data_IF_299536705721
#
_entry.id   IF_299536705721
#
_cell.length_a   1.000
_cell.length_b   1.000
_cell.length_c   1.000
_cell.angle_alpha   90.00
_cell.angle_beta   90.00
_cell.angle_gamma   90.00
#
_symmetry.space_group_name_H-M   'P 1'
#
loop_
_entity.id
_entity.type
_entity.pdbx_description
1 polymer ?
#
# COMPACT_ATOMS: atom_id res chain seq x y z
N UNK A 1 -11.22 2.22 9.83
CA UNK A 1 -10.44 1.51 9.65
C UNK A 1 -10.33 -0.12 8.10
N UNK A 2 -11.69 -0.55 9.24
CA UNK A 2 -11.98 -2.39 8.52
C UNK A 2 -12.84 -2.47 7.59
N UNK A 3 -13.50 -1.00 7.60
CA UNK A 3 -14.10 -1.38 6.30
C UNK A 3 -14.08 -0.62 4.77
N UNK A 4 -13.50 0.45 4.92
CA UNK A 4 -13.43 1.34 4.07
C UNK A 4 -11.72 1.27 3.28
N UNK A 5 -10.89 0.53 4.14
CA UNK A 5 -9.24 0.47 3.59
C UNK A 5 -9.07 -1.16 2.93
N UNK A 6 -9.27 -1.99 3.75
CA UNK A 6 -8.98 -3.17 3.36
C UNK A 6 -9.74 -3.73 1.72
N UNK A 7 -10.22 -3.13 1.08
CA UNK A 7 -10.68 -2.92 0.25
C UNK A 7 -9.84 -2.55 -1.36
N UNK A 8 -9.09 -1.65 -0.80
CA UNK A 8 -7.99 -1.71 -1.86
C UNK A 8 -7.30 -2.55 -2.14
N UNK A 9 -6.16 -3.19 -0.47
CA UNK A 9 -5.39 -4.41 -0.86
C UNK A 9 -5.78 -5.04 -0.97
N UNK A 10 -7.49 -6.16 -0.63
CA UNK A 10 -7.47 -7.00 -1.51
C UNK A 10 -7.86 -7.38 -3.29
N UNK A 11 -8.21 -5.88 -3.45
CA UNK A 11 -8.94 -5.77 -4.98
C UNK A 11 -7.66 -5.80 -5.69
N UNK A 12 -6.65 -5.11 -4.94
CA UNK A 12 -4.89 -5.19 -6.24
C UNK A 12 -4.09 -6.50 -6.09
N UNK A 13 -4.70 -7.36 -4.81
CA UNK A 13 -3.96 -8.88 -4.62
C UNK A 13 -4.87 -9.81 -5.82
N UNK A 14 -5.94 -9.19 -5.24
CA UNK A 14 -7.03 -9.90 -6.78
C UNK A 14 -6.96 -9.53 -8.36
N UNK A 15 -6.74 -8.44 -8.75
CA UNK A 15 -6.19 -7.94 -10.08
C UNK A 15 -4.48 -8.59 -9.96
N UNK A 16 -3.48 -8.55 -9.03
CA UNK A 16 -2.13 -9.19 -9.43
C UNK A 16 -2.52 -10.58 -9.76
N UNK A 17 -3.10 -11.48 -9.07
CA UNK A 17 -3.45 -12.62 -9.41
C UNK A 17 -4.11 -13.44 -10.61
N UNK A 18 -5.13 -12.66 -10.79
CA UNK A 18 -5.50 -12.73 -12.15
C UNK A 18 -4.50 -12.52 -13.59
N UNK A 19 -4.00 -11.49 -13.14
CA UNK A 19 -3.31 -11.13 -14.32
C UNK A 19 -1.76 -12.34 -14.65
N UNK A 20 -1.62 -12.24 -13.80
CA UNK A 20 -0.54 -13.60 -13.80
C UNK A 20 -0.64 -14.56 -13.58
N UNK A 21 -1.50 -15.25 -13.06
CA UNK A 21 -2.23 -16.64 -13.32
C UNK A 21 -3.45 -16.87 -13.93
N UNK A 22 -4.20 -16.39 -14.32
CA UNK A 22 -5.45 -16.27 -14.85
C UNK A 22 -6.75 -16.75 -13.47
N UNK A 23 -6.10 -16.44 -12.03
CA UNK A 23 -6.96 -16.86 -11.22
C UNK A 23 -8.19 -16.25 -10.88
N UNK A 24 -9.64 -16.03 -11.31
CA UNK A 24 -10.76 -15.07 -10.72
C UNK A 24 -10.68 -14.72 -9.41
N UNK A 25 -11.01 -13.41 -9.71
CA UNK A 25 -10.92 -12.42 -8.56
C UNK A 25 -11.93 -12.95 -6.94
N UNK A 26 -13.47 -13.82 -7.34
CA UNK A 26 -13.77 -14.57 -6.50
C UNK A 26 -12.62 -15.75 -5.47
N UNK A 27 -12.26 -16.65 -6.65
CA UNK A 27 -11.05 -17.61 -5.80
C UNK A 27 -10.36 -17.09 -5.31
N UNK A 28 -9.54 -15.81 -5.70
CA UNK A 28 -8.40 -15.32 -4.72
C UNK A 28 -8.94 -14.35 -3.38
N UNK A 29 -10.58 -13.91 -3.24
CA UNK A 29 -11.02 -13.28 -2.40
C UNK A 29 -11.49 -14.32 -1.41
N UNK A 30 -11.50 -15.68 -1.82
CA UNK A 30 -11.84 -16.35 -1.13
C UNK A 30 -10.82 -17.29 -0.09
N UNK A 31 -9.58 -17.24 -1.04
CA UNK A 31 -8.33 -17.59 -0.15
C UNK A 31 -8.05 -16.61 0.24
N UNK A 32 -8.00 -15.51 0.43
CA UNK A 32 -7.84 -14.38 1.07
C UNK A 32 -8.59 -14.07 2.92
N UNK A 33 -9.80 -14.26 2.32
CA UNK A 33 -10.57 -14.63 4.03
C UNK A 33 -10.32 -15.33 4.93
N UNK A 34 -9.94 -16.47 4.41
CA UNK A 34 -9.68 -18.01 4.81
C UNK A 34 -8.79 -17.37 5.47
N UNK A 35 -7.37 -17.66 4.78
CA UNK A 35 -5.95 -17.25 5.66
C UNK A 35 -6.16 -15.98 6.44
N UNK A 36 -6.61 -14.89 6.20
CA UNK A 36 -7.55 -13.95 7.01
C UNK A 36 -7.49 -14.53 8.74
N UNK A 37 -8.84 -15.00 8.25
CA UNK A 37 -9.74 -16.07 9.63
C UNK A 37 -9.06 -16.78 10.50
N UNK A 38 -7.99 -17.65 9.73
CA UNK A 38 -7.13 -18.50 10.18
C UNK A 38 -6.08 -17.68 11.29
N UNK A 39 -5.80 -16.77 10.47
CA UNK A 39 -4.62 -15.60 11.19
C UNK A 39 -5.48 -15.07 12.65
N UNK A 40 -6.94 -13.79 11.75
CA UNK A 40 -7.53 -12.82 13.08
C UNK A 40 -7.82 -13.89 13.91
N UNK A 41 -8.83 -14.86 14.31
CA UNK A 41 -9.27 -15.71 14.92
C UNK A 41 -7.93 -15.83 16.08
N UNK A 42 -6.61 -16.14 15.93
CA UNK A 42 -5.64 -16.50 16.75
C UNK A 42 -5.48 -15.05 17.62
N UNK A 43 -5.81 -14.34 17.64
CA UNK A 43 -5.68 -13.22 18.25
C UNK A 43 -4.49 -12.01 18.06
N UNK A 44 -3.98 -10.96 18.83
CA UNK A 44 -3.20 -10.45 18.47
C UNK A 44 -1.26 -10.75 18.07
N UNK A 45 -1.21 -11.63 19.00
CA UNK A 45 -0.05 -12.74 19.03
C UNK A 45 -0.02 -13.73 17.88
N UNK A 46 -0.66 -13.98 17.23
CA UNK A 46 -0.60 -14.40 15.97
C UNK A 46 -0.54 -13.81 15.16
N UNK A 47 -1.41 -12.55 14.71
CA UNK A 47 -1.09 -12.15 13.53
C UNK A 47 -0.01 -10.76 13.84
N UNK A 48 1.28 -11.13 15.24
CA UNK A 48 2.38 -10.48 15.51
C UNK A 48 3.45 -11.07 14.71
N UNK A 49 3.27 -12.71 15.37
CA UNK A 49 3.80 -13.91 14.73
C UNK A 49 3.95 -14.02 13.20
N UNK A 50 2.73 -13.80 12.59
CA UNK A 50 2.15 -14.05 10.94
C UNK A 50 3.62 -12.57 10.39
N UNK A 51 3.05 -11.29 11.08
CA UNK A 51 3.92 -10.83 10.73
C UNK A 51 6.09 -10.38 10.86
N UNK A 52 5.88 -10.62 11.36
CA UNK A 52 7.63 -10.95 11.73
C UNK A 52 8.18 -11.80 11.34
N UNK A 53 7.89 -12.65 10.09
CA UNK A 53 8.49 -13.39 9.45
C UNK A 53 8.10 -13.17 7.88
N UNK A 54 6.88 -12.54 7.52
CA UNK A 54 6.09 -12.38 6.44
C UNK A 54 6.81 -11.01 5.65
N UNK A 55 6.90 -9.99 6.79
CA UNK A 55 7.43 -8.54 6.21
C UNK A 55 8.81 -8.29 6.29
N UNK A 56 10.03 -9.24 6.53
CA UNK A 56 11.12 -9.07 6.43
C UNK A 56 11.28 -10.29 4.72
N UNK A 57 10.66 -11.65 4.63
CA UNK A 57 10.70 -11.55 3.60
C UNK A 57 10.69 -11.34 2.40
N UNK A 58 9.05 -10.49 2.67
CA UNK A 58 8.40 -9.79 1.33
C UNK A 58 9.58 -8.43 0.53
N UNK A 59 9.97 -7.71 1.86
CA UNK A 59 10.72 -6.83 1.49
C UNK A 59 11.92 -7.06 1.21
N UNK A 60 12.70 -7.88 1.28
CA UNK A 60 13.75 -8.32 1.13
C UNK A 60 13.79 -9.03 -0.43
N UNK A 61 13.02 -9.80 -0.60
CA UNK A 61 12.39 -10.60 -1.47
C UNK A 61 12.31 -9.80 -2.85
N UNK A 62 11.23 -8.53 -2.51
CA UNK A 62 11.18 -7.45 -3.47
C UNK A 62 12.34 -6.27 -3.69
N UNK A 63 12.96 -6.26 -2.96
CA UNK A 63 14.50 -5.39 -2.99
C UNK A 63 15.39 -6.00 -3.57
N UNK A 64 15.77 -7.23 -3.92
CA UNK A 64 16.87 -7.65 -4.43
C UNK A 64 16.51 -7.44 -5.87
N UNK A 65 15.24 -8.01 -5.88
CA UNK A 65 14.85 -8.47 -7.87
C UNK A 65 14.85 -6.45 -8.51
N UNK A 66 14.39 -5.94 -7.17
CA UNK A 66 14.03 -4.39 -7.71
C UNK A 66 16.11 -3.69 -8.11
N UNK A 67 17.12 -4.11 -7.08
CA UNK A 67 18.42 -4.00 -6.98
C UNK A 67 19.03 -4.33 -8.60
N UNK A 68 18.72 -6.22 -8.55
CA UNK A 68 18.77 -6.51 -9.88
C UNK A 68 18.49 -5.88 -11.16
N UNK A 69 16.86 -5.66 -11.05
CA UNK A 69 16.61 -4.85 -12.66
C UNK A 69 17.17 -3.12 -12.42
N UNK A 70 17.44 -2.48 -11.41
CA UNK A 70 18.50 -1.09 -11.39
C UNK A 70 19.90 -1.44 -11.79
N UNK A 71 20.37 -2.28 -11.37
CA UNK A 71 21.70 -2.91 -11.91
C UNK A 71 21.86 -3.24 -12.95
N UNK A 72 21.26 -4.00 -14.35
CA UNK A 72 20.88 -3.93 -15.46
C UNK A 72 20.82 -2.23 -15.95
N UNK A 73 19.96 -1.95 -16.00
CA UNK A 73 19.79 -0.52 -15.56
C UNK A 73 20.12 0.84 -15.32
N UNK A 74 21.70 0.25 -14.97
CA UNK A 74 22.50 1.51 -13.96
C UNK A 74 22.51 2.58 -15.14
N UNK A 75 23.10 2.94 -15.82
CA UNK A 75 23.02 3.40 -16.85
C UNK A 75 21.93 4.62 -17.25
N UNK A 76 21.05 4.05 -16.75
CA UNK A 76 19.66 5.27 -17.20
C UNK A 76 19.23 5.77 -15.76
N UNK A 77 19.82 5.39 -14.65
CA UNK A 77 19.38 5.98 -13.62
C UNK A 77 19.08 7.15 -13.70
N UNK A 78 20.64 8.33 -14.16
CA UNK A 78 20.13 9.54 -13.80
C UNK A 78 19.48 10.19 -15.00
N UNK A 79 19.16 9.50 -16.26
CA UNK A 79 17.91 10.22 -16.77
C UNK A 79 16.77 10.12 -16.53
N UNK A 80 15.94 8.71 -15.43
CA UNK A 80 14.90 8.73 -14.77
C UNK A 80 15.33 9.53 -13.61
N UNK A 81 16.54 10.37 -12.91
CA UNK A 81 16.17 11.15 -12.16
C UNK A 81 15.72 12.45 -13.00
N UNK A 82 16.38 12.63 -13.83
CA UNK A 82 16.29 14.15 -14.37
C UNK A 82 14.79 14.39 -14.77
N UNK A 83 14.46 13.12 -15.58
CA UNK A 83 12.65 13.11 -15.96
C UNK A 83 11.62 13.04 -14.67
N UNK A 84 11.93 12.50 -13.45
CA UNK A 84 11.20 12.83 -12.02
C UNK A 84 11.27 14.18 -11.71
N UNK A 85 12.31 15.02 -11.84
CA UNK A 85 12.49 16.42 -11.62
C UNK A 85 12.25 17.21 -12.56
N UNK A 86 12.60 16.84 -13.66
CA UNK A 86 11.56 17.90 -14.78
C UNK A 86 9.97 17.70 -14.94
N UNK A 87 10.01 16.68 -14.68
CA UNK A 87 8.18 16.19 -14.82
C UNK A 87 7.46 17.19 -13.44
N UNK A 88 8.03 16.90 -12.32
CA UNK A 88 7.72 17.45 -10.89
C UNK A 88 7.83 18.68 -10.89
N UNK A 89 8.77 19.47 -11.45
CA UNK A 89 9.14 20.86 -11.87
C UNK A 89 8.23 21.31 -13.21
N UNK A 90 7.44 20.63 -13.81
CA UNK A 90 6.85 21.28 -15.30
C UNK A 90 8.11 21.94 -16.27
N UNK A 91 8.97 21.21 -15.79
CA UNK A 91 9.86 21.99 -17.11
C UNK A 91 10.18 20.66 -17.85
N UNK A 92 9.96 19.54 -18.18
CA UNK A 92 9.73 18.36 -19.51
C UNK A 92 8.18 18.95 -20.26
N UNK A 93 8.54 19.03 -21.13
CA UNK A 93 7.46 19.56 -22.41
C UNK A 93 6.15 18.70 -22.51
N UNK A 94 6.63 17.64 -22.43
CA UNK A 94 5.29 16.30 -22.33
C UNK A 94 4.85 16.54 -21.25
N UNK A 95 4.94 16.60 -19.73
CA UNK A 95 4.28 16.83 -18.48
C UNK A 95 4.35 17.89 -18.21
N UNK A 96 4.95 19.03 -18.71
CA UNK A 96 4.67 20.63 -18.22
C UNK A 96 2.69 20.96 -18.15
N UNK A 97 2.12 20.55 -18.19
CA UNK A 97 0.81 20.64 -19.01
C UNK A 97 -0.25 19.88 -17.84
N UNK A 98 0.97 19.26 -16.79
CA UNK A 98 0.03 18.32 -15.60
C UNK A 98 0.72 18.20 -14.10
N UNK A 99 1.58 19.29 -14.53
CA UNK A 99 2.49 19.98 -12.92
C UNK A 99 1.40 19.92 -11.43
N UNK A 100 0.61 20.16 -11.56
CA UNK A 100 -0.71 20.58 -10.49
C UNK A 100 -1.06 18.89 -9.83
N UNK A 101 -1.69 18.23 -10.79
CA UNK A 101 -2.43 16.69 -11.11
C UNK A 101 -1.08 15.57 -10.42
N UNK A 102 0.34 16.13 -11.20
CA UNK A 102 1.38 15.18 -10.58
C UNK A 102 1.80 15.36 -9.22
N UNK A 103 1.84 16.58 -8.47
CA UNK A 103 1.80 16.69 -7.17
C UNK A 103 0.90 15.86 -6.66
N UNK A 104 -0.55 16.36 -6.79
CA UNK A 104 -1.62 16.02 -5.89
C UNK A 104 -1.81 14.33 -6.34
N UNK A 105 -1.65 13.83 -7.26
CA UNK A 105 -1.18 12.56 -6.98
C UNK A 105 -0.31 12.00 -6.34
N UNK A 106 0.82 12.85 -6.79
CA UNK A 106 2.22 12.02 -5.44
C UNK A 106 1.72 12.16 -4.06
N UNK A 107 1.64 13.28 -3.97
CA UNK A 107 0.69 13.60 -2.27
C UNK A 107 -0.23 12.67 -1.85
N UNK A 108 -1.05 12.00 -2.29
CA UNK A 108 -1.87 11.42 -2.28
C UNK A 108 -1.26 9.73 -2.40
N UNK A 109 -0.99 9.58 -3.11
CA UNK A 109 -0.87 8.14 -3.46
C UNK A 109 0.42 7.94 -2.51
N UNK A 110 1.57 8.71 -2.00
CA UNK A 110 2.87 8.69 -0.76
C UNK A 110 1.80 8.70 0.69
N UNK A 111 0.74 9.54 0.60
CA UNK A 111 0.11 8.86 1.87
C UNK A 111 -0.43 7.55 2.52
N UNK A 112 -1.05 7.11 1.43
CA UNK A 112 -1.67 6.03 1.20
C UNK A 112 -0.41 4.73 1.36
N UNK A 113 1.22 5.03 1.29
CA UNK A 113 1.96 4.04 1.05
C UNK A 113 2.00 4.03 2.86
N UNK A 114 3.00 5.36 3.10
CA UNK A 114 3.65 5.66 4.24
C UNK A 114 2.51 5.59 5.50
N UNK A 115 1.46 6.39 5.29
CA UNK A 115 0.54 6.27 6.69
C UNK A 115 0.91 7.74 7.27
N UNK A 116 2.09 8.80 6.86
CA UNK A 116 2.17 9.99 7.15
C UNK A 116 1.00 11.00 7.81
N UNK A 117 0.72 11.17 9.30
CA UNK A 117 -0.07 11.96 9.05
C UNK A 117 -1.34 11.72 9.60
N UNK A 118 -1.82 10.07 9.06
CA UNK A 118 -3.16 9.31 9.28
C UNK A 118 -3.04 9.00 10.53
N UNK A 119 -2.40 8.79 11.69
CA UNK A 119 -2.67 8.24 13.18
C UNK A 119 -2.53 7.12 13.21
N UNK A 120 -1.99 6.31 12.44
CA UNK A 120 -2.29 4.66 12.69
C UNK A 120 -0.88 4.20 13.02
N UNK A 121 0.53 4.48 12.51
CA UNK A 121 1.71 3.96 13.27
C UNK A 121 1.78 3.80 14.37
N UNK A 122 0.95 4.93 15.38
CA UNK A 122 1.33 4.17 16.60
C UNK A 122 0.60 3.62 17.46
N UNK A 123 -0.19 2.59 16.47
CA UNK A 123 -0.83 1.58 17.43
C UNK A 123 0.08 0.47 17.66
N UNK A 124 1.04 0.52 16.48
CA UNK A 124 2.23 -0.65 16.45
C UNK A 124 3.37 -0.28 17.30
N UNK A 125 3.89 0.85 17.25
CA UNK A 125 4.34 1.88 18.24
C UNK A 125 4.23 1.54 19.92
N UNK A 126 2.72 1.61 20.01
CA UNK A 126 2.38 2.15 21.58
C UNK A 126 2.29 0.76 22.27
N UNK A 127 2.64 -0.50 21.33
CA UNK A 127 2.86 -1.64 21.56
C UNK A 127 4.31 -2.56 21.76
N UNK A 128 5.41 -1.51 21.64
CA UNK A 128 6.55 -2.18 21.78
C UNK A 128 7.27 -1.93 23.01
N UNK A 129 7.59 -2.51 23.79
CA UNK A 129 8.51 -2.24 24.71
C UNK A 129 10.28 -1.53 24.38
N UNK A 130 9.69 -0.48 24.72
CA UNK A 130 10.53 0.65 25.16
C UNK A 130 10.69 1.70 26.66
N UNK A 131 12.20 1.89 26.42
CA UNK A 131 11.98 2.97 27.85
C UNK A 131 12.08 4.33 27.37
N UNK A 132 11.44 5.01 26.83
CA UNK A 132 11.15 5.82 26.18
C UNK A 132 10.27 6.11 24.87
N UNK A 133 8.91 6.79 24.88
CA UNK A 133 8.39 7.14 23.71
C UNK A 133 9.14 7.65 22.39
N UNK A 134 10.10 8.86 22.32
CA UNK A 134 11.00 8.74 21.56
C UNK A 134 11.73 7.96 20.52
N UNK A 135 12.25 7.22 21.44
CA UNK A 135 12.86 5.85 20.73
C UNK A 135 11.91 5.37 19.58
N UNK A 136 11.05 4.61 20.19
CA UNK A 136 9.83 4.57 19.05
C UNK A 136 9.43 5.11 18.35
N UNK A 137 8.93 6.32 18.57
CA UNK A 137 8.70 7.53 17.76
C UNK A 137 9.81 7.84 16.27
N UNK A 138 10.81 7.63 17.01
CA UNK A 138 12.52 7.53 15.76
C UNK A 138 12.13 7.07 14.73
N UNK A 139 11.83 5.57 15.45
CA UNK A 139 12.19 4.35 14.78
C UNK A 139 10.50 4.02 13.80
N UNK A 140 9.75 4.52 14.08
CA UNK A 140 7.66 4.58 13.30
C UNK A 140 8.85 5.47 12.32
N UNK A 141 9.14 6.80 12.70
CA UNK A 141 9.96 7.68 11.28
C UNK A 141 10.50 7.04 10.40
N UNK A 142 11.71 6.12 10.90
CA UNK A 142 12.39 5.39 10.09
C UNK A 142 11.57 4.45 8.83
N UNK A 143 10.69 3.97 9.68
CA UNK A 143 9.80 3.01 8.80
C UNK A 143 9.52 3.71 7.59
N UNK A 144 8.67 5.14 7.14
CA UNK A 144 8.35 5.73 6.29
C UNK A 144 9.66 5.87 5.04
N UNK A 145 11.05 5.89 5.39
CA UNK A 145 12.02 6.05 4.28
C UNK A 145 12.15 4.32 4.32
N UNK A 146 11.85 3.23 4.98
CA UNK A 146 11.97 2.25 4.28
C UNK A 146 10.92 1.96 3.10
N UNK A 147 9.54 2.29 3.56
CA UNK A 147 8.72 2.24 2.76
C UNK A 147 8.69 3.34 1.62
N UNK A 148 8.95 4.76 1.54
CA UNK A 148 8.56 5.46 0.28
C UNK A 148 9.97 5.50 -0.19
N UNK A 149 10.85 5.87 0.72
CA UNK A 149 12.40 6.31 -0.35
C UNK A 149 12.81 4.48 -0.82
N UNK A 150 12.45 3.94 -0.27
CA UNK A 150 13.27 2.19 -0.88
C UNK A 150 12.30 1.54 -1.46
N UNK A 151 11.27 1.20 -0.66
CA UNK A 151 10.34 0.28 -1.81
C UNK A 151 9.46 1.20 -2.63
N UNK A 152 9.00 2.24 -2.73
CA UNK A 152 8.17 3.05 -3.55
C UNK A 152 9.12 3.64 -5.06
N UNK A 153 10.71 4.02 -4.39
CA UNK A 153 11.05 4.71 -5.44
C UNK A 153 11.71 3.68 -6.63
N UNK A 154 12.19 2.32 -5.58
CA UNK A 154 12.72 1.00 -6.83
C UNK A 154 11.39 0.73 -7.48
N UNK A 155 9.93 0.49 -6.98
CA UNK A 155 8.96 0.67 -7.67
C UNK A 155 8.74 1.18 -9.14
N UNK A 156 8.82 2.50 -8.66
CA UNK A 156 8.88 3.56 -9.64
C UNK A 156 10.20 3.71 -10.77
N UNK A 157 11.59 3.22 -9.72
CA UNK A 157 12.71 3.00 -10.87
C UNK A 157 12.03 1.92 -12.15
N UNK A 158 11.85 0.99 -11.80
CA UNK A 158 11.68 -0.14 -12.45
C UNK A 158 10.46 -0.14 -13.56
N UNK A 159 9.49 0.68 -13.35
CA UNK A 159 8.30 1.15 -14.13
C UNK A 159 8.82 2.06 -15.56
N UNK A 160 9.69 2.84 -14.81
CA UNK A 160 10.62 4.04 -15.53
C UNK A 160 11.81 3.77 -16.67
N UNK A 161 12.47 2.98 -15.76
CA UNK A 161 13.36 2.13 -17.33
C UNK A 161 13.01 1.37 -18.08
N UNK A 162 11.70 0.98 -17.73
CA UNK A 162 10.93 -0.34 -18.82
C UNK A 162 10.27 0.33 -19.93
N UNK A 163 9.96 1.67 -19.43
CA UNK A 163 8.33 2.54 -19.87
C UNK A 163 6.89 1.79 -19.69
N UNK A 164 7.12 1.20 -19.02
CA UNK A 164 5.49 0.57 -18.73
C UNK A 164 4.61 1.01 -18.07
N UNK A 165 4.28 2.17 -18.20
CA UNK A 165 3.38 3.00 -17.77
C UNK A 165 2.21 3.84 -18.77
N UNK A 166 1.37 3.63 -18.23
CA UNK A 166 0.45 5.21 -19.06
C UNK A 166 0.14 6.40 -17.95
N UNK A 167 -0.07 7.28 -19.08
CA UNK A 167 0.14 8.82 -18.36
C UNK A 167 -1.26 9.69 -19.00
N UNK A 168 -2.09 9.93 -18.26
CA UNK A 168 -3.66 10.58 -18.62
C UNK A 168 -3.14 12.07 -17.88
N UNK A 169 -3.56 13.14 -19.07
CA UNK A 169 -3.98 14.23 -18.97
C UNK A 169 -4.64 14.68 -18.23
N UNK A 170 -5.38 15.93 -17.72
CA UNK A 170 -6.14 16.48 -16.59
C UNK A 170 -7.65 16.22 -17.98
N UNK A 171 -7.94 16.60 -19.10
CA UNK A 171 -8.88 15.89 -20.26
C UNK A 171 -9.24 14.75 -19.99
N UNK A 172 -8.41 13.55 -19.24
CA UNK A 172 -8.86 12.40 -19.51
C UNK A 172 -8.11 11.63 -20.85
N UNK A 173 -7.56 12.23 -21.81
CA UNK A 173 -6.50 11.58 -22.89
C UNK A 173 -5.42 11.66 -22.19
N UNK A 174 -4.96 10.46 -23.03
CA UNK A 174 -3.26 9.33 -22.77
C UNK A 174 -2.38 10.65 -23.33
N UNK A 175 -1.49 10.76 -22.28
CA UNK A 175 -0.55 11.56 -22.76
C UNK A 175 0.93 10.81 -23.05
N UNK A 176 1.02 9.34 -22.74
CA UNK A 176 1.66 8.37 -22.84
C UNK A 176 0.30 7.02 -22.93
N UNK A 177 0.33 6.35 -23.99
CA UNK A 177 -0.38 5.08 -23.46
C UNK A 177 0.83 3.87 -24.36
N UNK A 178 1.62 3.40 -23.30
CA UNK A 178 2.23 2.03 -23.27
C UNK A 178 1.87 0.62 -23.14
N UNK A 179 0.81 0.55 -22.36
CA UNK A 179 -0.02 -0.65 -21.76
C UNK A 179 -1.10 -0.28 -22.47
N UNK A 180 -1.45 -0.72 -23.36
CA UNK A 180 -3.46 -0.33 -23.85
C UNK A 180 -3.87 -1.45 -23.16
N UNK A 181 -5.12 -0.84 -22.57
CA UNK A 181 -6.09 -2.01 -21.64
C UNK A 181 -5.84 -2.33 -20.63
N UNK A 182 -4.82 -1.46 -19.96
CA UNK A 182 -4.23 -2.07 -18.95
C UNK A 182 -4.39 -0.71 -17.90
N UNK A 183 -5.19 -1.09 -16.45
CA UNK A 183 -5.50 0.15 -16.09
C UNK A 183 -4.27 0.94 -14.93
N UNK A 184 -4.07 1.86 -14.26
CA UNK A 184 -3.31 2.01 -13.11
C UNK A 184 -3.96 1.09 -11.77
N UNK A 185 -2.35 0.62 -11.67
CA UNK A 185 -2.18 0.03 -10.59
C UNK A 185 -1.30 -1.24 -10.61
N UNK A 186 -1.46 -2.45 -9.66
CA UNK A 186 -0.49 -3.84 -10.09
C UNK A 186 0.06 -4.00 -11.56
N UNK A 187 -0.83 -4.15 -13.06
CA UNK A 187 -0.58 -4.30 -14.06
C UNK A 187 0.91 -3.55 -14.58
N UNK A 188 1.53 -2.13 -14.02
CA UNK A 188 2.53 -1.48 -14.74
C UNK A 188 3.50 -1.93 -13.83
N UNK A 189 3.72 -2.38 -12.64
CA UNK A 189 4.37 -2.67 -11.66
C UNK A 189 4.85 -4.25 -12.60
N UNK A 190 3.87 -4.86 -13.29
CA UNK A 190 4.20 -6.53 -13.49
C UNK A 190 4.61 -6.01 -14.73
N UNK A 191 4.28 -5.97 -15.75
CA UNK A 191 4.74 -5.47 -17.20
C UNK A 191 6.18 -5.31 -16.65
N UNK A 192 6.21 -3.88 -16.25
CA UNK A 192 7.60 -3.63 -16.07
C UNK A 192 8.88 -4.37 -15.38
N UNK A 193 8.78 -5.53 -14.32
CA UNK A 193 9.34 -6.49 -14.12
C UNK A 193 9.55 -7.45 -15.35
N UNK A 194 8.43 -7.97 -16.11
CA UNK A 194 8.21 -9.24 -16.75
C UNK A 194 8.94 -8.42 -18.00
N UNK A 195 8.93 -6.97 -18.43
CA UNK A 195 9.86 -6.90 -19.31
C UNK A 195 11.35 -7.21 -19.19
N UNK A 196 11.99 -7.23 -18.36
CA UNK A 196 13.26 -7.54 -17.68
C UNK A 196 13.43 -9.23 -17.71
N UNK A 197 12.60 -9.28 -16.71
CA UNK A 197 12.25 -11.02 -16.74
C UNK A 197 11.05 -11.82 -16.95
N UNK A 198 11.11 -12.00 -18.29
CA UNK A 198 10.05 -12.72 -19.22
C UNK A 198 9.31 -14.34 -18.59
N UNK A 199 8.18 -14.16 -18.29
CA UNK A 199 8.04 -15.19 -17.61
C UNK A 199 7.85 -15.68 -16.13
N UNK A 200 8.49 -14.82 -15.66
CA UNK A 200 8.38 -14.75 -14.23
C UNK A 200 7.76 -13.32 -13.43
N UNK A 201 8.73 -12.34 -14.27
CA UNK A 201 8.44 -10.94 -13.60
C UNK A 201 6.99 -10.83 -12.74
N UNK A 202 5.68 -10.80 -13.81
CA UNK A 202 4.31 -10.60 -13.61
C UNK A 202 3.88 -11.18 -11.97
N UNK A 203 4.49 -13.02 -12.54
CA UNK A 203 4.54 -13.87 -11.24
C UNK A 203 4.64 -13.69 -10.05
N UNK A 204 6.03 -13.18 -9.99
CA UNK A 204 6.89 -12.18 -8.81
C UNK A 204 6.42 -11.28 -8.13
N UNK A 205 5.97 -10.41 -9.03
CA UNK A 205 5.02 -8.96 -8.66
C UNK A 205 3.80 -9.46 -7.84
N UNK A 206 3.03 -10.27 -8.15
CA UNK A 206 1.75 -10.94 -7.97
C UNK A 206 1.76 -11.19 -6.53
N UNK A 207 2.92 -12.08 -6.50
CA UNK A 207 2.95 -12.90 -5.37
C UNK A 207 3.83 -11.55 -4.23
N UNK A 208 4.68 -10.82 -4.61
CA UNK A 208 5.07 -10.48 -3.40
C UNK A 208 3.87 -9.11 -3.01
N UNK A 209 3.15 -8.47 -3.99
CA UNK A 209 1.78 -8.44 -3.72
C UNK A 209 0.93 -9.10 -2.83
N UNK A 210 0.56 -10.01 -3.08
CA UNK A 210 0.08 -10.40 -1.76
C UNK A 210 0.81 -10.92 -0.58
N UNK A 211 1.52 -10.58 -0.21
CA UNK A 211 2.18 -10.41 0.96
C UNK A 211 2.14 -8.88 1.47
N UNK A 212 2.25 -7.97 0.51
CA UNK A 212 2.36 -6.78 1.01
C UNK A 212 1.20 -6.33 1.36
N UNK A 213 0.09 -6.79 0.50
CA UNK A 213 -1.39 -5.88 0.78
C UNK A 213 -1.93 -7.07 1.52
N UNK A 214 -1.45 -8.18 2.27
CA UNK A 214 -2.34 -9.08 2.83
C UNK A 214 -1.77 -8.79 4.70
N UNK A 215 -0.53 -8.14 4.61
CA UNK A 215 0.27 -7.99 5.65
C UNK A 215 -0.33 -6.77 6.24
N UNK A 216 -0.84 -5.90 5.20
CA UNK A 216 -1.63 -4.70 5.64
C UNK A 216 -2.92 -4.78 5.93
N UNK A 217 -3.44 -6.11 5.18
CA UNK A 217 -4.75 -5.89 5.90
C UNK A 217 -4.95 -6.60 6.87
N UNK A 218 -3.88 -7.37 7.65
CA UNK A 218 -3.85 -8.03 9.13
C UNK A 218 -3.44 -6.80 10.13
N UNK A 219 -2.92 -5.45 9.37
CA UNK A 219 -2.57 -4.62 9.97
C UNK A 219 -3.86 -3.68 10.66
N UNK A 220 -4.51 -3.16 9.57
CA UNK A 220 -5.79 -2.58 9.62
C UNK A 220 -6.65 -3.49 10.65
N UNK A 221 -6.74 -4.96 10.98
CA UNK A 221 -7.84 -5.25 11.83
C UNK A 221 -7.00 -5.31 13.23
N UNK A 222 -6.00 -5.15 13.13
CA UNK A 222 -5.13 -4.95 14.79
C UNK A 222 -5.52 -3.68 15.00
N UNK A 223 -4.94 -2.92 14.26
CA UNK A 223 -5.60 -1.16 14.53
C UNK A 223 -7.21 -1.13 15.07
N UNK A 224 -7.82 -1.99 13.82
CA UNK A 224 -9.35 -1.70 14.28
C UNK A 224 -9.81 -2.35 15.69
N UNK A 225 -8.93 -3.58 16.07
CA UNK A 225 -9.31 -4.24 17.25
C UNK A 225 -8.92 -3.38 18.39
N UNK A 226 -7.80 -2.54 18.35
CA UNK A 226 -7.15 -2.02 19.65
C UNK A 226 -8.01 -0.50 19.54
N UNK A 227 -8.71 -0.29 18.61
CA UNK A 227 -9.76 1.02 19.11
C UNK A 227 -10.91 0.53 19.87
N UNK A 228 -11.50 -0.49 19.21
CA UNK A 228 -12.63 -1.16 19.95
C UNK A 228 -12.11 -1.62 21.45
N UNK A 229 -10.71 -1.83 21.39
CA UNK A 229 -10.49 -2.28 22.57
C UNK A 229 -10.63 -0.88 23.93
N UNK A 230 -10.26 0.26 23.04
CA UNK A 230 -9.75 1.39 23.59
C UNK A 230 -11.47 2.01 24.21
N UNK A 231 -12.34 1.63 23.13
CA UNK A 231 -13.50 2.47 23.65
C UNK A 231 -14.29 1.60 24.06
N UNK A 232 -14.01 0.08 24.45
CA UNK A 232 -14.95 -0.69 25.52
C UNK A 232 -14.47 -1.06 26.77
N UNK A 233 -13.04 -0.33 27.06
CA UNK A 233 -12.89 -0.32 28.38
C UNK A 233 -13.84 -0.59 29.72
N UNK A 234 -13.17 -1.77 30.52
CA UNK A 234 -14.23 -1.83 31.22
C UNK A 234 -15.82 -2.51 31.26
N UNK A 235 -15.61 -2.78 29.60
CA UNK A 235 -17.25 -3.80 29.22
C UNK A 235 -16.32 -5.02 28.40
N UNK A 236 -17.68 -5.99 28.50
CA UNK A 236 -17.07 -7.56 28.10
C UNK A 236 -17.33 -6.95 26.27
N UNK A 237 -15.97 -7.19 25.36
CA UNK A 237 -16.17 -6.94 24.59
C UNK A 237 -15.93 -8.35 23.32
N UNK A 238 -16.35 -9.15 24.25
CA UNK A 238 -16.43 -10.42 23.59
C UNK A 238 -17.48 -9.93 21.69
N UNK A 239 -18.40 -9.27 21.86
CA UNK A 239 -19.64 -9.09 20.69
C UNK A 239 -18.90 -8.47 20.12
N UNK A 240 -18.77 -7.44 19.67
CA UNK A 240 -18.49 -6.09 19.29
C UNK A 240 -16.57 -6.69 18.32
N UNK A 241 -15.70 -7.64 18.91
CA UNK A 241 -14.59 -8.10 18.65
C UNK A 241 -15.07 -9.15 17.42
N UNK A 242 -16.00 -9.83 17.47
CA UNK A 242 -16.36 -11.02 16.68
C UNK A 242 -16.58 -10.11 15.16
N UNK A 243 -17.59 -9.09 15.98
CA UNK A 243 -18.55 -8.35 14.69
C UNK A 243 -17.66 -7.75 14.20
N UNK A 244 -16.56 -7.08 14.39
CA UNK A 244 -14.92 -6.53 13.53
C UNK A 244 -14.66 -7.63 12.75
N UNK A 245 -14.54 -8.84 13.60
CA UNK A 245 -13.86 -9.95 12.35
C UNK A 245 -14.80 -10.02 11.25
N UNK A 246 -15.61 -10.31 11.14
CA UNK A 246 -17.23 -10.37 10.47
C UNK A 246 -17.10 -9.64 9.73
N UNK A 247 -17.34 -8.07 9.90
CA UNK A 247 -17.01 -6.94 9.13
C UNK A 247 -15.66 -7.17 8.44
N UNK A 248 -14.74 -6.86 8.78
CA UNK A 248 -13.56 -6.94 7.56
C UNK A 248 -13.40 -8.26 6.76
N UNK A 249 -13.77 -9.06 7.42
CA UNK A 249 -13.87 -10.36 6.35
C UNK A 249 -14.66 -10.10 5.12
N UNK A 250 -15.91 -9.82 5.54
CA UNK A 250 -16.80 -9.18 4.37
C UNK A 250 -16.56 -8.09 3.43
N UNK A 251 -15.44 -6.92 3.89
CA UNK A 251 -14.91 -5.82 3.05
C UNK A 251 -13.45 -6.46 2.13
N UNK A 252 -12.87 -7.34 2.80
CA UNK A 252 -11.52 -8.27 2.31
C UNK A 252 -12.10 -8.76 1.15
N UNK A 253 -13.12 -9.87 0.71
CA UNK A 253 -14.07 -10.32 -0.04
C UNK A 253 -14.94 -9.16 -1.19
N UNK A 254 -15.30 -8.27 -0.38
CA UNK A 254 -15.86 -7.62 -0.92
C UNK A 254 -15.01 -6.22 -2.11
N UNK A 255 -13.93 -6.16 -1.43
CA UNK A 255 -12.74 -5.39 -2.49
C UNK A 255 -12.47 -5.94 -3.36
N UNK A 256 -12.20 -7.15 -2.54
CA UNK A 256 -11.36 -8.28 -4.14
C UNK A 256 -12.53 -8.63 -5.66
N UNK A 257 -13.61 -8.59 -5.81
CA UNK A 257 -14.69 -8.86 -6.66
C UNK A 257 -15.09 -7.50 -6.99
N UNK A 258 -14.88 -6.60 -6.59
CA UNK A 258 -15.62 -5.31 -7.08
C UNK A 258 -14.51 -4.34 -7.90
N UNK A 259 -14.83 -3.24 -8.34
CA UNK A 259 -13.83 -2.52 -9.60
C UNK A 259 -13.33 -1.95 -8.33
N UNK A 260 -11.81 -1.63 -9.13
CA UNK A 260 -10.98 -1.14 -8.28
C UNK A 260 -11.32 0.81 -8.22
N UNK A 261 -12.19 1.04 -9.01
CA UNK A 261 -12.23 2.56 -8.64
C UNK A 261 -13.19 2.67 -7.35
N UNK A 262 -14.06 1.49 -7.39
CA UNK A 262 -14.71 1.78 -6.01
C UNK A 262 -13.92 1.81 -4.74
N UNK A 263 -12.84 0.66 -4.81
CA UNK A 263 -12.54 0.27 -3.60
C UNK A 263 -11.57 1.78 -3.28
N UNK A 264 -10.74 1.78 -4.51
CA UNK A 264 -10.16 3.12 -4.23
C UNK A 264 -10.74 4.52 -3.68
N UNK A 265 -12.09 4.59 -4.26
CA UNK A 265 -12.98 5.73 -3.55
C UNK A 265 -13.51 5.59 -2.20
N UNK A 266 -13.78 4.24 -1.65
CA UNK A 266 -14.08 4.39 0.04
C UNK A 266 -12.59 3.93 0.50
N UNK A 267 -11.65 3.85 0.09
CA UNK A 267 -10.24 3.93 0.73
C UNK A 267 -10.29 5.92 0.66
N UNK A 268 -10.62 6.27 -0.29
CA UNK A 268 -10.24 7.81 -0.36
C UNK A 268 -10.48 8.33 1.18
N UNK A 269 -12.01 8.66 0.96
CA UNK A 269 -12.93 8.91 2.06
C UNK A 269 -12.16 8.14 3.07
N UNK A 270 -12.47 7.07 3.46
CA UNK A 270 -11.45 6.42 4.93
C UNK A 270 -10.26 6.95 5.51
N UNK A 271 -9.17 7.20 4.29
CA UNK A 271 -8.46 7.85 4.58
C UNK A 271 -7.91 9.30 5.09
N UNK A 272 -8.74 10.68 3.98
CA UNK A 272 -9.22 11.59 4.39
C UNK A 272 -9.72 11.59 6.00
N UNK A 273 -10.59 11.37 6.50
CA UNK A 273 -11.53 11.01 8.07
C UNK A 273 -10.08 10.76 8.90
N UNK A 274 -9.34 9.77 8.62
CA UNK A 274 -8.59 9.53 9.79
C UNK A 274 -7.39 10.58 9.74
N UNK A 275 -6.67 11.08 8.39
CA UNK A 275 -5.85 12.34 8.87
C UNK A 275 -6.16 13.03 9.16
N UNK A 276 -7.37 13.93 8.59
CA UNK A 276 -8.05 15.21 9.26
C UNK A 276 -8.50 14.90 10.91
N UNK A 277 -8.69 14.25 11.53
CA UNK A 277 -8.86 14.01 12.76
C UNK A 277 -7.71 13.91 13.98
N UNK A 278 -6.88 12.85 12.90
CA UNK A 278 -5.43 12.90 13.65
C UNK A 278 -4.65 14.22 13.18
N UNK A 279 -4.51 15.27 12.34
CA UNK A 279 -3.84 16.32 12.11
C UNK A 279 -4.06 17.23 12.86
N UNK A 280 -5.76 17.52 12.96
CA UNK A 280 -6.21 17.84 14.24
C UNK A 280 -5.75 18.41 15.66
N UNK A 281 -6.14 16.91 16.19
CA UNK A 281 -5.18 16.51 17.11
C UNK A 281 -3.93 16.66 17.63
N UNK A 282 -2.83 16.38 16.37
CA UNK A 282 -1.54 16.78 16.44
C UNK A 282 -1.29 18.25 16.65
N UNK A 283 -1.84 18.81 15.88
CA UNK A 283 -1.93 20.56 15.92
C UNK A 283 -2.20 20.82 17.57
N UNK A 284 -3.41 20.62 17.82
CA UNK A 284 -3.80 20.89 19.42
C UNK A 284 -2.50 20.48 20.29
N UNK A 285 -2.56 18.77 20.28
CA UNK A 285 -1.62 18.78 21.30
C UNK A 285 -0.08 19.16 21.03
N UNK A 286 0.57 20.10 19.98
CA UNK A 286 1.75 20.78 19.65
C UNK A 286 2.12 21.81 20.67
N UNK A 287 3.00 20.93 21.42
CA UNK A 287 3.92 22.32 22.61
C UNK A 287 4.44 23.21 21.62
N UNK A 288 4.55 24.57 21.73
CA UNK A 288 6.16 25.49 21.44
C UNK A 288 6.78 24.54 22.17
N UNK A 289 7.81 24.59 21.01
CA UNK A 289 9.46 24.42 21.32
C UNK A 289 9.63 24.78 21.86
#
# INVERSE_FOLDING_TARGET
MSLLMPGIQSNSIALGLENAFGVSKSVTGFVVIALLALIIFGGVKRIATVAQYTVPFMAVGYILVALVIIGMNISEVPAVFALIFKSAFGADSMFGGILGSAIAWGVKRGIYSNEAGQGTGPHAAAAAEVSHPAKQGLVQAFSVYIDTLFVCSATAFMILFTGMFNTVGADGAFIVENLKGVEAGPGYTQAAVDAVLPGFGAEFVAVALFFFAFTTIMAYYYMAETNIAYLLRGRNGKVPMFILKIVILAAVFYGAVKEASLAWALGDAGLGLMVWLNLIAIVLLAKPA
#
